data_IF_343280438296
#
_entry.id   IF_343280438296
#
_cell.length_a   1.000
_cell.length_b   1.000
_cell.length_c   1.000
_cell.angle_alpha   90.00
_cell.angle_beta   90.00
_cell.angle_gamma   90.00
#
_symmetry.space_group_name_H-M   'P 1'
#
loop_
_entity.id
_entity.type
_entity.pdbx_description
1 polymer ?
#
# COMPACT_ATOMS: atom_id res chain seq x y z
N UNK A 1 -9.90 -54.35 -9.26
CA UNK A 1 -10.15 -53.06 -8.26
C UNK A 1 -10.91 -52.09 -9.29
N UNK A 2 -11.42 -52.37 -10.25
CA UNK A 2 -12.16 -50.87 -11.13
C UNK A 2 -13.88 -50.97 -10.94
N UNK A 3 -14.26 -51.69 -10.45
CA UNK A 3 -15.66 -51.77 -10.84
C UNK A 3 -16.74 -50.87 -10.18
N UNK A 4 -16.06 -50.63 -8.58
CA UNK A 4 -16.88 -49.87 -7.68
C UNK A 4 -16.65 -48.55 -8.11
N UNK A 5 -16.07 -47.87 -8.12
CA UNK A 5 -15.55 -46.76 -8.96
C UNK A 5 -16.66 -46.23 -10.25
N UNK A 6 -16.43 -47.04 -11.13
CA UNK A 6 -17.25 -46.90 -12.19
C UNK A 6 -18.83 -46.53 -12.11
N UNK A 7 -19.29 -48.04 -11.14
CA UNK A 7 -21.00 -47.73 -10.57
C UNK A 7 -21.26 -46.99 -9.73
N UNK A 8 -20.75 -46.59 -9.20
CA UNK A 8 -20.67 -44.95 -8.49
C UNK A 8 -21.39 -43.89 -9.17
N UNK A 9 -20.39 -43.68 -10.29
CA UNK A 9 -20.02 -42.72 -11.45
C UNK A 9 -21.31 -42.91 -12.34
N UNK A 10 -21.97 -44.29 -12.50
CA UNK A 10 -23.27 -44.13 -13.19
C UNK A 10 -24.39 -44.11 -12.37
N UNK A 11 -24.36 -44.34 -10.99
CA UNK A 11 -25.47 -43.60 -9.95
C UNK A 11 -25.88 -42.66 -10.09
N UNK A 12 -24.68 -41.75 -10.11
CA UNK A 12 -25.00 -39.95 -9.77
C UNK A 12 -25.44 -39.68 -11.22
N UNK A 13 -25.17 -40.43 -11.88
CA UNK A 13 -25.69 -39.36 -13.35
C UNK A 13 -27.55 -39.92 -13.69
N UNK A 14 -27.91 -40.79 -12.73
CA UNK A 14 -29.25 -41.00 -12.73
C UNK A 14 -29.91 -40.07 -12.16
N UNK A 15 -30.73 -39.22 -13.02
CA UNK A 15 -31.94 -37.92 -12.13
C UNK A 15 -32.98 -39.35 -12.47
N UNK A 16 -33.47 -39.45 -11.22
CA UNK A 16 -34.35 -39.99 -11.08
C UNK A 16 -35.68 -38.88 -11.76
N UNK A 17 -36.70 -39.45 -12.77
CA UNK A 17 -38.18 -39.07 -13.27
C UNK A 17 -38.39 -38.19 -12.28
N UNK A 18 -39.18 -36.77 -12.79
CA UNK A 18 -40.06 -35.99 -11.68
C UNK A 18 -39.41 -35.34 -10.64
N UNK A 19 -38.33 -35.37 -10.52
CA UNK A 19 -37.90 -34.66 -9.17
C UNK A 19 -37.84 -33.43 -8.87
N UNK A 20 -38.22 -32.52 -9.94
CA UNK A 20 -38.70 -31.49 -9.80
C UNK A 20 -40.58 -31.33 -8.89
N UNK A 21 -40.67 -32.47 -9.81
CA UNK A 21 -42.70 -32.27 -9.13
C UNK A 21 -42.75 -33.28 -7.90
N UNK A 22 -41.67 -34.29 -7.50
CA UNK A 22 -41.76 -34.92 -6.48
C UNK A 22 -41.46 -33.64 -5.33
N UNK A 23 -40.13 -32.63 -5.69
CA UNK A 23 -40.30 -31.74 -4.81
C UNK A 23 -41.39 -30.73 -4.49
N UNK A 24 -41.90 -30.33 -5.57
CA UNK A 24 -43.59 -29.33 -5.12
C UNK A 24 -44.15 -30.32 -4.37
N UNK A 25 -44.45 -31.84 -4.42
CA UNK A 25 -45.82 -32.25 -3.56
C UNK A 25 -44.91 -32.65 -2.14
N UNK A 26 -43.72 -32.84 -2.08
CA UNK A 26 -42.75 -32.79 -0.37
C UNK A 26 -43.08 -31.77 0.35
N UNK A 27 -42.89 -30.72 -0.61
CA UNK A 27 -42.52 -29.25 0.26
C UNK A 27 -44.21 -28.49 1.11
N UNK A 28 -44.62 -28.98 1.30
CA UNK A 28 -46.33 -28.11 1.77
C UNK A 28 -45.92 -29.12 2.64
N UNK A 29 -45.96 -30.55 2.87
CA UNK A 29 -45.78 -31.10 3.85
C UNK A 29 -44.95 -31.25 4.63
N UNK A 30 -43.54 -30.56 4.40
CA UNK A 30 -42.39 -30.74 5.20
C UNK A 30 -42.27 -29.20 5.98
N UNK A 31 -43.24 -28.40 4.91
CA UNK A 31 -43.35 -27.15 5.86
C UNK A 31 -44.32 -27.37 6.61
N UNK A 32 -45.11 -27.57 6.62
CA UNK A 32 -46.38 -27.42 7.56
C UNK A 32 -46.17 -28.65 8.77
N UNK A 33 -45.43 -29.70 8.33
CA UNK A 33 -44.40 -30.45 9.85
C UNK A 33 -43.49 -29.87 10.31
N UNK A 34 -42.85 -28.64 9.61
CA UNK A 34 -41.84 -27.57 10.19
C UNK A 34 -42.57 -26.35 10.94
N UNK A 35 -43.73 -26.12 10.48
CA UNK A 35 -44.28 -25.16 11.06
C UNK A 35 -44.98 -25.18 12.61
N UNK A 36 -45.17 -26.52 12.71
CA UNK A 36 -46.31 -27.15 13.34
C UNK A 36 -45.49 -27.80 14.87
N UNK A 37 -44.13 -27.83 14.30
CA UNK A 37 -43.24 -28.26 15.30
C UNK A 37 -43.57 -26.86 16.81
N UNK A 38 -43.39 -26.66 17.88
CA UNK A 38 -42.82 -26.23 19.18
C UNK A 38 -41.48 -25.82 19.25
N UNK A 39 -40.95 -24.88 19.28
CA UNK A 39 -39.31 -24.63 19.53
C UNK A 39 -38.96 -24.75 20.93
N UNK A 40 -38.70 -26.06 21.28
CA UNK A 40 -37.81 -26.46 22.42
C UNK A 40 -36.28 -25.80 22.51
N UNK A 41 -36.60 -24.86 23.26
CA UNK A 41 -35.38 -24.47 24.11
C UNK A 41 -34.34 -25.39 24.59
N UNK A 42 -32.98 -25.17 23.74
CA UNK A 42 -32.59 -26.66 23.62
C UNK A 42 -31.42 -26.11 24.82
N UNK A 43 -30.44 -27.46 25.42
CA UNK A 43 -29.51 -26.63 26.20
C UNK A 43 -28.20 -26.72 25.77
N UNK A 44 -27.37 -25.83 25.98
CA UNK A 44 -26.50 -25.32 25.55
C UNK A 44 -25.11 -25.99 25.69
N UNK A 45 -25.15 -27.36 26.09
CA UNK A 45 -24.06 -27.84 26.10
C UNK A 45 -23.63 -28.84 24.18
N UNK A 46 -24.78 -28.85 23.94
CA UNK A 46 -24.59 -29.72 22.61
C UNK A 46 -24.26 -29.11 20.99
N UNK A 47 -24.27 -27.40 21.58
CA UNK A 47 -23.92 -26.32 20.31
C UNK A 47 -23.25 -26.40 19.82
N UNK A 48 -21.87 -26.71 20.11
CA UNK A 48 -20.59 -26.57 19.71
C UNK A 48 -20.22 -27.42 18.68
N UNK A 49 -20.56 -28.69 18.35
CA UNK A 49 -20.46 -30.05 17.02
C UNK A 49 -21.31 -29.37 16.28
N UNK A 50 -22.04 -29.17 16.16
CA UNK A 50 -23.09 -28.55 15.07
C UNK A 50 -22.53 -27.34 14.60
N UNK A 51 -22.40 -26.32 15.06
CA UNK A 51 -21.29 -24.89 15.20
C UNK A 51 -19.91 -25.22 13.94
N UNK A 52 -19.89 -26.22 14.28
CA UNK A 52 -17.96 -27.01 14.12
C UNK A 52 -18.39 -27.73 12.43
N UNK A 53 -19.97 -28.55 12.43
CA UNK A 53 -19.95 -29.08 11.17
C UNK A 53 -20.88 -27.98 10.30
N UNK A 54 -21.66 -26.97 11.09
CA UNK A 54 -21.70 -25.83 9.76
C UNK A 54 -20.49 -25.04 9.11
N UNK A 55 -19.44 -24.56 10.12
CA UNK A 55 -17.97 -23.86 9.73
C UNK A 55 -17.43 -24.67 9.09
N UNK A 56 -17.61 -26.19 8.86
CA UNK A 56 -16.86 -27.14 8.06
C UNK A 56 -17.40 -27.04 6.43
N UNK A 57 -19.06 -27.01 6.50
CA UNK A 57 -19.76 -26.86 5.47
C UNK A 57 -19.17 -25.94 4.76
N UNK A 58 -19.16 -24.60 5.10
CA UNK A 58 -18.89 -23.00 5.31
C UNK A 58 -17.35 -23.08 4.65
N UNK A 59 -16.29 -24.17 4.66
CA UNK A 59 -14.96 -24.06 4.55
C UNK A 59 -14.81 -24.76 3.39
N UNK A 60 -15.51 -26.25 3.25
CA UNK A 60 -16.00 -26.90 2.08
C UNK A 60 -16.63 -26.04 0.64
N UNK A 61 -17.61 -25.29 1.27
CA UNK A 61 -18.24 -24.57 0.04
C UNK A 61 -17.51 -23.47 -0.53
N UNK A 62 -16.47 -22.98 0.29
CA UNK A 62 -15.68 -21.16 0.06
C UNK A 62 -14.49 -22.34 -0.98
N UNK A 63 -14.33 -23.34 -0.39
CA UNK A 63 -13.04 -24.42 -1.25
C UNK A 63 -13.37 -24.64 -2.72
N UNK A 64 -14.64 -24.65 -3.07
CA UNK A 64 -15.41 -25.35 -4.39
C UNK A 64 -15.50 -23.79 -5.28
N UNK A 65 -15.56 -22.51 -4.71
CA UNK A 65 -15.37 -21.15 -5.65
C UNK A 65 -14.43 -21.68 -6.39
N UNK A 66 -14.33 -20.33 -7.12
CA UNK A 66 -13.05 -20.51 -8.26
C UNK A 66 -11.75 -19.42 -7.32
N UNK A 67 -12.42 -18.40 -6.38
CA UNK A 67 -11.29 -18.08 -5.81
C UNK A 67 -10.66 -19.34 -4.70
N UNK A 68 -11.60 -19.89 -3.93
CA UNK A 68 -11.16 -20.70 -3.12
C UNK A 68 -9.95 -22.15 -3.81
N UNK A 69 -10.27 -22.74 -4.98
CA UNK A 69 -9.48 -23.65 -5.68
C UNK A 69 -8.23 -23.14 -6.20
N UNK A 70 -7.63 -21.69 -5.89
CA UNK A 70 -6.18 -20.94 -5.61
C UNK A 70 -5.50 -21.44 -4.35
N UNK A 71 -6.55 -21.81 -3.47
CA UNK A 71 -6.15 -21.92 -2.03
C UNK A 71 -5.27 -23.01 -1.89
N UNK A 72 -6.00 -24.45 -2.03
CA UNK A 72 -5.80 -25.91 -1.92
C UNK A 72 -4.89 -26.27 -2.91
N UNK A 73 -4.30 -25.75 -3.97
CA UNK A 73 -3.04 -25.94 -4.73
C UNK A 73 -1.92 -25.49 -3.78
N UNK A 74 -1.97 -24.10 -3.49
CA UNK A 74 -0.53 -23.96 -2.39
C UNK A 74 -0.69 -24.70 -0.96
N UNK A 75 -1.65 -25.04 -0.28
CA UNK A 75 -1.76 -26.35 0.41
C UNK A 75 -1.14 -27.05 0.34
N UNK A 76 -1.58 -28.27 -0.65
CA UNK A 76 -1.03 -29.41 -1.07
C UNK A 76 0.80 -29.39 -1.11
N UNK A 77 1.10 -28.70 -1.26
CA UNK A 77 2.77 -28.17 -1.78
C UNK A 77 3.30 -27.95 -0.41
N UNK A 78 2.86 -27.82 0.97
CA UNK A 78 3.05 -27.49 1.88
C UNK A 78 3.24 -29.12 2.53
N UNK A 79 2.48 -30.18 1.93
CA UNK A 79 2.61 -31.01 3.20
C UNK A 79 3.77 -32.07 2.48
N UNK A 80 4.52 -31.95 1.39
CA UNK A 80 5.59 -32.62 0.65
C UNK A 80 7.04 -32.26 1.16
N UNK A 81 7.06 -31.61 2.14
CA UNK A 81 8.85 -31.50 1.87
C UNK A 81 8.80 -31.20 3.97
N UNK A 82 9.09 -31.95 4.11
CA UNK A 82 9.98 -32.34 5.68
C UNK A 82 11.41 -31.42 5.48
N UNK A 83 11.45 -30.04 5.86
CA UNK A 83 13.18 -29.53 5.98
C UNK A 83 12.65 -28.25 5.88
N UNK A 84 13.62 -27.18 6.55
CA UNK A 84 12.98 -25.86 6.72
C UNK A 84 12.77 -25.02 5.21
N UNK A 85 11.93 -24.79 4.52
CA UNK A 85 11.70 -24.24 3.36
C UNK A 85 12.50 -23.00 3.58
N UNK A 86 13.11 -22.93 2.72
CA UNK A 86 14.27 -21.51 2.69
C UNK A 86 13.44 -20.09 2.75
N UNK A 87 13.76 -19.24 3.56
CA UNK A 87 12.74 -17.90 3.55
C UNK A 87 13.08 -17.42 1.96
N UNK A 88 12.40 -16.78 1.27
CA UNK A 88 12.44 -16.55 -0.01
C UNK A 88 12.39 -14.83 0.00
N UNK A 89 14.18 -14.45 -0.21
CA UNK A 89 15.28 -13.00 -0.14
C UNK A 89 14.77 -12.69 -1.36
N UNK A 90 14.89 -11.03 -1.24
CA UNK A 90 14.73 -10.46 -2.69
C UNK A 90 15.60 -10.35 -3.72
N UNK A 91 15.77 -11.77 -4.14
CA UNK A 91 16.38 -11.84 -5.31
C UNK A 91 15.75 -11.61 -6.90
N UNK A 92 14.69 -10.61 -7.08
CA UNK A 92 14.41 -10.43 -8.03
C UNK A 92 13.33 -9.20 -7.91
N UNK A 93 12.87 -8.69 -8.57
CA UNK A 93 11.90 -7.72 -8.44
C UNK A 93 10.79 -8.61 -9.28
N UNK A 94 9.70 -8.30 -9.53
CA UNK A 94 8.44 -9.02 -10.20
C UNK A 94 8.45 -7.79 -11.48
N UNK A 95 8.63 -6.91 -11.13
CA UNK A 95 8.32 -5.78 -12.89
C UNK A 95 9.99 -5.18 -12.58
N UNK A 96 10.07 -4.44 -13.93
CA UNK A 96 11.76 -3.35 -13.94
C UNK A 96 11.41 -2.29 -13.15
N UNK A 97 12.27 -1.97 -12.72
CA UNK A 97 12.51 -0.54 -12.41
C UNK A 97 13.82 -0.75 -10.91
N UNK A 98 13.56 0.46 -10.15
CA UNK A 98 14.33 0.75 -8.94
C UNK A 98 13.68 1.39 -7.68
N UNK A 99 14.30 0.48 -6.91
CA UNK A 99 13.65 0.80 -5.54
C UNK A 99 14.80 1.81 -4.90
N UNK A 100 14.34 2.73 -3.95
CA UNK A 100 14.86 3.51 -2.93
C UNK A 100 14.07 3.52 -1.72
N UNK A 101 14.69 2.36 -0.60
CA UNK A 101 14.23 2.08 0.80
C UNK A 101 14.90 3.25 1.61
N UNK A 102 14.17 3.51 2.31
CA UNK A 102 14.40 4.77 3.43
C UNK A 102 14.05 3.46 4.79
N UNK A 103 15.40 3.46 5.37
CA UNK A 103 15.40 2.46 6.25
C UNK A 103 15.93 3.34 7.61
N UNK A 104 15.86 2.35 8.74
CA UNK A 104 16.65 3.18 9.74
C UNK A 104 18.08 3.77 9.70
N UNK A 105 19.07 3.08 8.92
CA UNK A 105 19.95 2.57 8.36
C UNK A 105 20.22 4.04 7.53
N UNK A 106 19.04 4.36 6.54
CA UNK A 106 19.49 5.57 5.81
C UNK A 106 18.77 4.77 4.33
N UNK A 107 18.93 5.22 3.48
CA UNK A 107 18.50 4.87 1.95
C UNK A 107 19.29 4.10 1.64
N UNK A 108 18.15 2.97 0.76
CA UNK A 108 18.75 1.80 -0.27
C UNK A 108 18.15 1.91 -1.54
N UNK A 109 19.44 2.00 -2.24
CA UNK A 109 19.14 1.72 -3.45
C UNK A 109 18.58 -0.13 -4.26
N UNK A 110 18.11 -0.10 -4.59
CA UNK A 110 17.68 -1.34 -4.84
C UNK A 110 17.50 -1.51 -6.20
N UNK A 111 17.92 -2.64 -7.07
CA UNK A 111 17.86 -2.72 -8.88
C UNK A 111 17.03 -4.10 -9.32
N UNK A 112 16.22 -4.03 -10.17
CA UNK A 112 15.47 -4.92 -10.62
C UNK A 112 16.17 -6.70 -10.32
N UNK A 113 17.06 -6.89 -10.22
CA UNK A 113 18.15 -8.33 -10.02
C UNK A 113 18.41 -8.60 -8.59
N UNK A 114 17.41 -7.38 -7.47
CA UNK A 114 17.12 -7.99 -6.37
C UNK A 114 18.70 -7.19 -5.56
N UNK A 115 19.43 -6.95 -6.42
CA UNK A 115 21.26 -5.89 -5.74
C UNK A 115 20.48 -4.75 -4.80
N UNK A 116 21.46 -4.58 -3.81
CA UNK A 116 20.94 -4.16 -2.94
C UNK A 116 22.49 -3.18 -2.54
N UNK A 117 22.23 -1.92 -2.38
CA UNK A 117 23.06 -1.32 -1.57
C UNK A 117 23.03 0.01 -0.57
N UNK A 118 22.86 0.42 0.24
CA UNK A 118 23.32 1.53 1.23
C UNK A 118 24.02 2.97 0.35
N UNK A 119 22.97 3.95 0.23
CA UNK A 119 23.77 5.26 0.07
C UNK A 119 24.26 6.13 0.80
N UNK A 120 24.40 5.66 2.09
CA UNK A 120 25.16 6.57 2.94
C UNK A 120 24.30 6.50 4.31
N UNK A 121 24.51 7.26 5.44
CA UNK A 121 24.15 7.30 6.72
C UNK A 121 23.03 8.58 6.74
N UNK A 122 22.45 8.31 5.68
CA UNK A 122 21.10 9.51 5.21
C UNK A 122 20.22 8.98 6.20
N UNK A 123 19.07 9.81 6.41
CA UNK A 123 17.94 9.54 7.62
C UNK A 123 16.92 8.90 6.01
N UNK A 124 17.21 9.93 4.97
CA UNK A 124 15.51 9.65 4.35
C UNK A 124 16.58 9.74 2.54
N UNK A 125 15.75 9.51 1.79
CA UNK A 125 16.24 10.10 0.68
C UNK A 125 14.80 9.92 -0.29
N UNK A 126 14.54 10.78 -1.74
CA UNK A 126 13.68 11.15 -2.65
C UNK A 126 14.60 11.22 -4.32
N UNK A 127 13.52 10.17 -4.95
CA UNK A 127 14.50 10.18 -6.30
C UNK A 127 14.02 11.24 -7.08
N UNK A 128 15.18 11.60 -7.79
CA UNK A 128 15.03 12.87 -9.00
C UNK A 128 14.18 12.41 -9.80
N UNK A 129 13.45 12.63 -10.68
CA UNK A 129 12.82 12.14 -12.19
C UNK A 129 13.85 11.02 -12.79
N UNK A 130 13.45 10.08 -13.31
CA UNK A 130 14.36 9.24 -13.63
C UNK A 130 14.90 8.72 -13.22
N UNK A 131 15.19 8.63 -11.92
CA UNK A 131 16.32 8.34 -10.53
C UNK A 131 17.78 8.57 -11.26
N UNK A 132 18.35 9.41 -11.60
CA UNK A 132 19.34 9.66 -11.90
C UNK A 132 20.21 10.48 -10.71
N UNK A 133 19.53 10.70 -9.94
CA UNK A 133 19.87 11.66 -8.22
C UNK A 133 18.79 11.33 -7.58
N UNK A 134 19.44 11.10 -6.32
CA UNK A 134 18.47 11.08 -4.78
C UNK A 134 18.60 12.46 -4.08
N UNK A 135 17.79 13.06 -3.62
CA UNK A 135 17.89 14.40 -2.79
C UNK A 135 17.88 13.25 -1.52
N UNK A 136 18.96 13.55 -0.64
CA UNK A 136 18.78 12.83 1.05
C UNK A 136 19.02 14.12 2.02
N UNK A 137 18.70 13.87 3.12
CA UNK A 137 18.58 14.32 4.54
C UNK A 137 19.11 13.80 5.57
N UNK A 138 19.98 14.73 6.43
CA UNK A 138 20.41 14.10 7.83
C UNK A 138 20.97 15.19 8.66
N UNK A 139 20.20 15.18 9.66
CA UNK A 139 20.18 16.74 10.76
C UNK A 139 20.29 18.17 9.85
N UNK A 140 20.72 18.77 9.36
CA UNK A 140 20.80 20.19 8.96
C UNK A 140 21.37 20.15 7.54
N UNK A 141 21.31 18.68 7.31
CA UNK A 141 22.28 18.92 5.66
C UNK A 141 20.91 18.70 4.59
N UNK A 142 20.91 19.03 3.76
CA UNK A 142 20.07 18.69 2.51
C UNK A 142 21.82 18.14 1.31
N UNK A 143 21.38 17.27 0.88
CA UNK A 143 22.44 16.69 -0.48
C UNK A 143 21.99 16.33 -1.40
N UNK A 144 22.02 16.49 -3.02
CA UNK A 144 22.13 15.55 -3.79
C UNK A 144 23.60 14.71 -4.25
N UNK A 145 22.90 13.33 -4.44
CA UNK A 145 23.94 11.92 -4.40
C UNK A 145 23.60 11.36 -5.78
N UNK A 146 24.66 10.70 -6.43
CA UNK A 146 24.39 9.86 -7.18
C UNK A 146 24.28 8.52 -6.93
N UNK A 147 23.15 8.09 -7.21
CA UNK A 147 22.87 6.53 -6.63
C UNK A 147 23.38 5.55 -7.91
N UNK A 148 23.93 5.62 -8.82
CA UNK A 148 25.20 4.91 -9.39
C UNK A 148 26.14 4.97 -9.40
N UNK A 149 26.51 5.71 -9.02
CA UNK A 149 28.41 6.45 -8.55
C UNK A 149 28.55 5.95 -7.05
N UNK A 150 28.00 5.14 -6.26
CA UNK A 150 28.64 4.61 -5.59
C UNK A 150 27.78 5.73 -3.56
N UNK A 151 26.91 6.18 -4.29
CA UNK A 151 26.35 7.61 -3.61
C UNK A 151 27.31 9.02 -3.64
N UNK A 152 28.04 8.78 -4.04
CA UNK A 152 29.15 10.51 -4.54
C UNK A 152 28.23 11.10 -4.36
N UNK A 153 28.56 12.17 -3.36
CA UNK A 153 27.76 13.79 -3.46
C UNK A 153 28.20 14.50 -4.58
N UNK A 154 26.81 15.21 -5.07
CA UNK A 154 27.28 16.29 -6.27
C UNK A 154 27.29 17.36 -5.69
N UNK A 155 26.72 17.87 -4.40
CA UNK A 155 26.78 18.98 -3.80
C UNK A 155 25.85 18.60 -2.34
N UNK A 156 26.33 19.55 -1.20
CA UNK A 156 25.50 19.34 -0.06
C UNK A 156 25.64 21.10 0.43
N UNK A 157 24.17 20.85 1.20
CA UNK A 157 23.38 22.95 1.47
C UNK A 157 23.55 22.34 3.03
N UNK A 158 23.91 22.96 3.98
CA UNK A 158 23.78 23.12 5.48
C UNK A 158 22.97 24.21 5.92
N UNK A 159 21.80 23.95 6.75
CA UNK A 159 20.92 24.72 7.09
C UNK A 159 20.56 25.06 8.47
N UNK A 160 20.13 26.10 9.11
CA UNK A 160 19.88 26.28 10.44
C UNK A 160 18.89 25.30 11.26
N UNK A 161 18.41 24.40 10.98
CA UNK A 161 17.62 23.41 11.04
C UNK A 161 17.53 22.46 10.75
N UNK A 162 16.66 21.43 11.35
CA UNK A 162 16.86 20.27 10.55
C UNK A 162 15.72 20.06 9.46
N UNK A 163 17.13 19.66 8.31
CA UNK A 163 16.47 19.27 6.85
C UNK A 163 15.70 18.08 6.91
N UNK A 164 14.05 17.81 6.56
CA UNK A 164 13.53 17.02 6.00
C UNK A 164 12.34 17.19 4.57
N UNK A 165 12.20 16.14 4.16
CA UNK A 165 11.44 15.67 3.63
C UNK A 165 11.74 16.16 1.97
N UNK A 166 12.73 16.83 1.65
CA UNK A 166 13.00 17.09 0.25
C UNK A 166 12.39 15.83 -0.87
N UNK A 167 11.89 16.83 -1.61
CA UNK A 167 11.29 16.27 -2.96
C UNK A 167 11.75 16.88 -4.10
N UNK A 168 11.92 16.23 -5.10
CA UNK A 168 12.29 16.33 -6.73
C UNK A 168 10.98 17.19 -7.27
N UNK A 169 11.02 18.12 -7.85
CA UNK A 169 9.90 18.73 -9.22
C UNK A 169 10.27 17.83 -10.35
N UNK A 170 8.98 17.58 -11.17
CA UNK A 170 8.62 16.44 -11.99
C UNK A 170 9.53 16.96 -13.12
N UNK A 171 9.98 18.01 -13.40
CA UNK A 171 11.61 18.52 -14.62
C UNK A 171 12.64 18.22 -13.88
N UNK A 172 12.55 18.07 -12.36
CA UNK A 172 13.97 17.69 -12.15
C UNK A 172 14.85 18.96 -12.00
N UNK A 173 14.42 19.90 -12.18
CA UNK A 173 15.42 21.42 -11.62
C UNK A 173 15.18 21.87 -10.58
N UNK A 174 13.77 21.33 -9.45
CA UNK A 174 14.33 22.36 -8.13
C UNK A 174 13.99 21.41 -7.15
N UNK A 175 14.37 21.10 -5.89
CA UNK A 175 14.27 20.60 -4.58
C UNK A 175 13.29 21.31 -3.52
N UNK A 176 12.24 21.17 -3.60
CA UNK A 176 11.10 21.83 -2.35
C UNK A 176 11.86 21.04 -0.73
N UNK A 177 12.07 21.36 0.15
CA UNK A 177 12.39 20.78 1.71
C UNK A 177 11.85 21.14 2.57
N UNK A 178 11.77 20.78 4.03
CA UNK A 178 11.77 21.54 5.31
C UNK A 178 12.73 21.79 5.97
N UNK A 179 12.95 23.33 6.38
CA UNK A 179 13.67 23.27 7.48
C UNK A 179 13.25 23.79 8.95
N UNK A 180 13.55 22.93 9.63
CA UNK A 180 12.50 22.42 10.52
C UNK A 180 11.08 22.72 9.91
N UNK A 181 9.93 23.51 10.34
CA UNK A 181 9.05 24.39 9.75
C UNK A 181 8.73 25.41 8.88
N UNK A 182 10.21 25.76 8.23
CA UNK A 182 9.74 26.83 7.36
C UNK A 182 10.32 26.06 5.48
N UNK A 183 8.96 26.04 4.70
CA UNK A 183 9.51 25.17 3.50
C UNK A 183 10.51 26.68 2.48
N UNK A 184 11.21 25.71 2.40
CA UNK A 184 12.10 26.18 1.17
C UNK A 184 12.37 25.45 0.17
N UNK A 185 12.72 26.13 -1.37
CA UNK A 185 13.33 25.58 -2.62
C UNK A 185 14.64 25.94 -3.03
N UNK A 186 15.39 25.04 -3.41
CA UNK A 186 16.58 24.98 -4.17
C UNK A 186 16.55 24.21 -6.12
N UNK A 187 16.86 25.30 -6.55
CA UNK A 187 17.65 24.48 -7.45
C UNK A 187 18.07 23.11 -7.54
N UNK A 188 18.39 22.45 -8.28
CA UNK A 188 18.89 21.05 -8.72
C UNK A 188 20.54 20.66 -8.33
N UNK A 189 20.87 21.92 -8.82
CA UNK A 189 22.63 21.95 -8.65
C UNK A 189 22.70 23.19 -7.61
N UNK A 190 22.18 23.01 -6.43
CA UNK A 190 22.17 24.20 -5.30
C UNK A 190 21.94 25.20 -5.21
N UNK A 191 22.15 25.73 -6.52
CA UNK A 191 21.82 27.52 -6.46
C UNK A 191 20.35 28.09 -6.18
N UNK A 192 20.28 29.11 -5.58
CA UNK A 192 19.03 30.14 -5.77
C UNK A 192 17.83 29.55 -4.86
N UNK A 193 18.73 28.73 -3.53
CA UNK A 193 17.83 28.53 -2.71
C UNK A 193 17.32 29.43 -1.48
N UNK A 194 15.58 29.82 -1.29
CA UNK A 194 15.01 30.30 -1.48
C UNK A 194 13.98 29.83 -0.05
N UNK A 195 13.08 31.03 0.92
CA UNK A 195 12.18 30.79 1.60
C UNK A 195 11.05 30.70 0.98
N UNK A 196 10.02 29.92 0.83
CA UNK A 196 8.49 30.06 0.02
C UNK A 196 7.81 30.28 1.24
N UNK A 197 7.88 29.07 2.28
CA UNK A 197 6.85 29.83 3.26
C UNK A 197 7.67 29.72 4.56
N UNK A 198 7.38 30.62 5.79
CA UNK A 198 8.00 30.92 6.74
C UNK A 198 7.16 29.70 7.84
N UNK A 199 6.19 29.26 7.70
CA UNK A 199 5.68 28.25 8.76
C UNK A 199 4.30 27.41 8.01
N UNK A 200 4.60 25.96 7.88
CA UNK A 200 4.46 25.20 7.28
C UNK A 200 4.00 23.78 8.03
N UNK A 201 2.89 22.91 8.05
CA UNK A 201 2.81 21.86 8.80
C UNK A 201 4.13 20.74 8.49
N UNK A 202 4.37 19.57 9.43
CA UNK A 202 5.37 19.08 9.04
C UNK A 202 5.35 18.03 8.08
N UNK A 203 4.09 17.70 7.02
CA UNK A 203 4.14 16.92 6.40
C UNK A 203 4.86 17.11 5.15
N UNK A 204 5.39 16.45 4.39
CA UNK A 204 6.08 16.29 2.88
C UNK A 204 5.55 17.42 1.49
N UNK A 205 6.15 18.55 1.54
CA UNK A 205 5.56 18.80 0.37
C UNK A 205 5.24 18.15 -0.85
N UNK A 206 4.32 17.92 -2.07
CA UNK A 206 4.00 17.67 -2.86
C UNK A 206 4.13 18.06 -4.18
N UNK A 207 4.82 17.89 -5.28
CA UNK A 207 4.82 18.93 -6.74
C UNK A 207 3.59 18.06 -7.36
N UNK A 208 3.38 18.50 -7.66
CA UNK A 208 2.04 18.35 -8.94
C UNK A 208 2.41 17.65 -10.50
N UNK A 209 2.47 16.78 -10.85
CA UNK A 209 3.56 15.88 -11.95
C UNK A 209 3.15 16.15 -13.44
N UNK A 210 2.33 17.23 -14.04
CA UNK A 210 2.57 17.87 -14.76
C UNK A 210 2.66 19.39 -14.93
N UNK A 211 1.91 19.89 -14.08
CA UNK A 211 2.19 21.30 -14.07
C UNK A 211 3.52 21.77 -13.72
N UNK A 212 4.00 22.98 -14.29
CA UNK A 212 5.31 23.58 -14.11
C UNK A 212 5.25 23.96 -12.50
N UNK A 213 6.31 23.56 -11.66
CA UNK A 213 6.66 24.51 -10.56
C UNK A 213 5.72 24.46 -9.30
N UNK A 214 4.10 23.95 -9.27
CA UNK A 214 3.18 23.77 -8.56
C UNK A 214 3.70 23.18 -7.11
N UNK A 215 3.35 23.47 -5.93
CA UNK A 215 3.68 22.72 -5.10
C UNK A 215 2.74 22.44 -4.18
N UNK A 216 1.95 21.17 -3.34
CA UNK A 216 1.07 21.54 -2.78
C UNK A 216 1.49 21.01 -1.14
N UNK A 217 1.09 21.61 -0.63
CA UNK A 217 1.56 21.57 0.58
C UNK A 217 0.33 21.80 2.23
N UNK A 218 0.67 21.23 3.35
CA UNK A 218 -0.23 21.05 4.39
C UNK A 218 0.41 22.42 5.34
N UNK A 219 -0.78 22.77 5.74
CA UNK A 219 -0.53 23.99 6.70
C UNK A 219 -0.06 23.70 8.24
N UNK A 220 0.15 24.66 8.97
CA UNK A 220 -0.19 24.03 10.56
C UNK A 220 -2.04 23.84 11.10
N UNK A 221 -2.76 24.04 10.42
CA UNK A 221 -4.01 24.18 10.44
C UNK A 221 -4.38 23.02 10.18
N UNK A 222 -3.78 22.12 8.93
CA UNK A 222 -4.41 21.58 8.59
C UNK A 222 -4.91 21.45 6.94
N UNK A 223 -4.95 22.91 6.57
CA UNK A 223 -4.91 23.57 5.14
C UNK A 223 -4.46 22.95 4.18
N UNK A 224 -4.73 22.12 3.13
CA UNK A 224 -4.09 22.17 1.79
C UNK A 224 -3.83 23.45 1.18
N UNK A 225 -2.66 23.80 0.17
CA UNK A 225 -2.57 24.90 -0.48
C UNK A 225 -1.83 24.36 -1.44
N UNK A 226 -2.07 25.16 -2.96
CA UNK A 226 -1.32 24.66 -4.05
C UNK A 226 -0.50 26.21 -4.23
N UNK A 227 0.91 26.14 -4.20
CA UNK A 227 1.42 27.34 -4.26
C UNK A 227 2.31 27.57 -5.45
N UNK A 228 2.42 28.51 -6.34
CA UNK A 228 3.52 28.70 -7.61
C UNK A 228 4.58 28.85 -7.15
N UNK A 229 5.66 27.82 -7.27
CA UNK A 229 7.15 28.14 -6.44
C UNK A 229 7.89 29.22 -7.29
N UNK A 230 7.43 30.52 -8.48
CA UNK A 230 8.26 31.13 -9.24
C UNK A 230 7.87 32.59 -8.77
N UNK A 231 6.37 32.53 -8.70
CA UNK A 231 6.01 33.54 -7.95
C UNK A 231 5.47 34.26 -6.59
N UNK A 232 5.65 32.73 -5.92
CA UNK A 232 5.54 32.37 -4.23
C UNK A 232 3.81 32.33 -4.32
N UNK A 233 3.26 32.61 -5.08
CA UNK A 233 1.17 32.81 -5.13
C UNK A 233 0.82 31.81 -4.62
N UNK A 234 0.09 31.71 -3.85
CA UNK A 234 -1.20 30.58 -3.54
C UNK A 234 -2.03 30.47 -4.73
N UNK A 235 -2.66 29.45 -5.52
CA UNK A 235 -3.34 29.33 -6.55
C UNK A 235 -4.55 29.08 -5.96
N UNK A 236 -4.75 28.15 -5.18
CA UNK A 236 -5.81 27.68 -4.27
C UNK A 236 -5.47 27.52 -2.58
N UNK A 237 -6.18 27.57 -1.84
CA UNK A 237 -6.60 27.11 -0.42
C UNK A 237 -7.48 25.69 0.01
N UNK A 238 -8.04 24.94 0.62
CA UNK A 238 -8.97 24.54 1.35
C UNK A 238 -9.07 25.62 2.53
N UNK A 239 -10.26 24.81 3.33
CA UNK A 239 -10.42 25.32 4.66
C UNK A 239 -9.75 24.33 5.36
N UNK A 240 -9.22 24.77 6.79
CA UNK A 240 -8.77 24.51 7.93
C UNK A 240 -9.62 22.78 8.06
N UNK A 241 -8.61 21.70 8.67
CA UNK A 241 -8.79 20.40 8.61
C UNK A 241 -7.54 19.98 9.67
N UNK A 242 -7.72 17.89 9.27
CA UNK A 242 -7.07 17.50 9.80
C UNK A 242 -5.14 17.54 8.69
N UNK A 243 -4.05 18.19 10.01
CA UNK A 243 -3.09 17.59 9.30
C UNK A 243 -2.47 17.00 8.50
N UNK A 244 -2.59 16.97 7.82
CA UNK A 244 -2.01 15.97 6.66
C UNK A 244 -0.36 15.39 6.86
N UNK A 245 -0.68 14.04 7.00
CA UNK A 245 0.60 13.42 7.23
C UNK A 245 1.35 13.20 5.37
N UNK A 246 0.42 12.66 4.65
CA UNK A 246 0.64 12.81 3.04
C UNK A 246 0.08 13.62 1.95
N UNK A 247 0.55 13.54 1.44
CA UNK A 247 -0.11 14.25 -0.25
C UNK A 247 0.52 13.65 -0.96
N UNK A 248 -0.59 13.15 -2.27
CA UNK A 248 -0.02 12.50 -3.13
C UNK A 248 -1.10 13.15 -4.54
N UNK A 249 -0.65 13.15 -5.56
CA UNK A 249 -1.07 13.36 -6.70
C UNK A 249 -1.34 12.45 -7.71
N UNK A 250 -2.25 12.11 -8.28
CA UNK A 250 -2.18 11.46 -9.72
C UNK A 250 -1.48 11.89 -10.60
N UNK A 251 -1.10 10.86 -11.63
CA UNK A 251 0.37 11.53 -12.27
C UNK A 251 -0.32 12.59 -13.45
N UNK A 252 -1.31 12.66 -13.56
CA UNK A 252 -1.96 13.82 -14.37
C UNK A 252 -2.34 14.93 -13.91
N UNK A 253 -1.90 15.38 -11.99
CA UNK A 253 -1.99 16.14 -11.67
C UNK A 253 -3.55 16.33 -11.56
N UNK A 254 -4.45 15.98 -11.91
CA UNK A 254 -6.19 16.18 -11.40
C UNK A 254 -6.63 15.92 -10.42
N UNK A 255 -6.17 14.77 -9.09
CA UNK A 255 -6.57 14.13 -7.96
C UNK A 255 -5.74 14.80 -7.19
N UNK A 256 -6.01 14.70 -5.76
CA UNK A 256 -5.00 15.08 -4.74
C UNK A 256 -5.81 14.21 -3.16
N UNK A 257 -4.82 13.21 -3.18
CA UNK A 257 -5.43 12.27 -1.85
C UNK A 257 -4.73 13.02 -0.85
N UNK A 258 -5.56 13.46 0.45
CA UNK A 258 -4.77 14.05 1.37
C UNK A 258 -4.98 12.79 2.76
N UNK A 259 -3.78 12.64 2.80
CA UNK A 259 -3.81 11.31 4.10
C UNK A 259 -3.77 12.11 5.44
N UNK A 260 -4.36 11.59 6.08
CA UNK A 260 -4.56 12.43 7.79
C UNK A 260 -4.58 11.18 8.60
N UNK A 261 -4.47 11.75 10.09
CA UNK A 261 -3.85 10.25 11.24
C UNK A 261 -5.47 9.99 11.65
N UNK A 262 -6.78 10.32 11.14
CA UNK A 262 -8.11 9.83 10.95
C UNK A 262 -9.19 10.08 9.66
N UNK A 263 -8.67 10.79 8.80
CA UNK A 263 -9.25 11.01 7.32
C UNK A 263 -8.55 10.68 6.53
N UNK A 264 -9.16 10.34 5.20
CA UNK A 264 -8.65 10.62 4.03
C UNK A 264 -9.58 11.50 2.93
N UNK A 265 -9.16 12.87 2.35
CA UNK A 265 -9.81 13.30 1.80
C UNK A 265 -9.57 13.33 -0.10
N UNK A 266 -10.37 13.47 -0.82
CA UNK A 266 -9.74 13.53 -1.91
C UNK A 266 -10.13 14.74 -2.55
N UNK A 267 -9.29 15.83 -3.08
CA UNK A 267 -9.50 16.95 -3.61
C UNK A 267 -9.55 16.76 -5.80
N UNK A 268 -10.00 17.30 -6.22
CA UNK A 268 -9.35 17.76 -7.49
C UNK A 268 -8.55 18.90 -7.64
N UNK A 269 -8.15 18.83 -8.94
CA UNK A 269 -6.73 20.05 -9.19
C UNK A 269 -7.31 21.51 -8.91
N UNK A 270 -7.94 21.84 -8.44
CA UNK A 270 -8.28 23.08 -7.94
C UNK A 270 -8.87 22.91 -6.70
N UNK A 271 -8.46 22.32 -5.33
CA UNK A 271 -8.35 21.97 -4.22
C UNK A 271 -9.89 21.89 -3.68
N UNK A 272 -11.25 21.67 -4.75
CA UNK A 272 -12.34 21.42 -4.26
C UNK A 272 -12.28 19.97 -3.52
N UNK A 273 -13.29 19.65 -2.76
CA UNK A 273 -13.02 18.20 -2.22
C UNK A 273 -14.38 17.43 -2.97
N UNK A 274 -14.05 16.57 -3.82
CA UNK A 274 -14.42 15.54 -3.86
C UNK A 274 -15.57 14.13 -2.69
N UNK A 275 -14.70 13.92 -2.31
CA UNK A 275 -15.83 13.62 -0.99
C UNK A 275 -14.20 12.79 0.03
N UNK A 276 -14.50 12.72 1.22
CA UNK A 276 -13.84 12.43 2.50
C UNK A 276 -14.32 11.26 3.42
N UNK A 277 -13.26 10.45 3.70
CA UNK A 277 -13.62 9.75 4.51
C UNK A 277 -13.28 9.62 5.96
N UNK A 278 -13.96 9.54 6.90
CA UNK A 278 -13.28 9.48 8.19
C UNK A 278 -13.70 8.20 9.10
N UNK A 279 -12.03 8.05 9.66
CA UNK A 279 -11.70 6.38 9.92
C UNK A 279 -11.06 6.42 11.82
N UNK A 280 -11.66 5.41 12.32
CA UNK A 280 -11.44 5.09 13.43
C UNK A 280 -9.63 5.49 13.95
N UNK A 281 -8.94 4.86 13.28
CA UNK A 281 -7.19 4.61 12.98
C UNK A 281 -7.54 5.10 11.58
N UNK A 282 -6.41 6.10 11.19
CA UNK A 282 -5.99 6.52 9.71
C UNK A 282 -5.71 5.12 9.54
N UNK A 283 -5.53 5.96 7.79
CA UNK A 283 -4.78 4.86 6.33
C UNK A 283 -3.56 5.04 7.31
N UNK A 284 -2.12 3.67 7.35
CA UNK A 284 -1.11 4.29 7.19
C UNK A 284 -0.62 4.66 5.93
N UNK A 285 -1.17 4.21 4.97
CA UNK A 285 -0.34 4.47 3.41
C UNK A 285 -1.73 4.76 2.19
N UNK A 286 -1.00 5.11 0.85
CA UNK A 286 -2.29 5.71 -0.31
C UNK A 286 -1.08 5.61 -1.42
N UNK A 287 -1.69 5.01 -2.47
CA UNK A 287 -0.82 5.02 -3.57
C UNK A 287 -1.67 4.82 -4.85
N UNK A 288 -1.69 5.89 -5.65
CA UNK A 288 -2.11 6.12 -7.03
C UNK A 288 -1.90 4.83 -8.05
N UNK A 289 -2.90 4.17 -8.29
CA UNK A 289 -2.73 2.97 -9.59
C UNK A 289 -2.11 3.55 -10.77
N UNK A 290 -0.99 3.41 -11.44
CA UNK A 290 -0.74 4.52 -12.21
C UNK A 290 -1.10 4.56 -14.03
N UNK A 291 -1.70 5.97 -14.72
CA UNK A 291 -2.05 6.32 -15.66
C UNK A 291 -4.10 6.20 -15.30
N UNK A 292 -4.46 5.94 -13.70
CA UNK A 292 -5.66 6.54 -13.36
C UNK A 292 -5.77 6.76 -12.16
N UNK A 293 -7.60 7.75 -11.83
CA UNK A 293 -8.16 7.95 -10.70
C UNK A 293 -8.52 6.87 -9.80
N UNK A 294 -7.58 5.59 -10.04
CA UNK A 294 -8.27 4.43 -8.57
C UNK A 294 -6.54 4.56 -7.89
N UNK A 295 -7.22 4.12 -6.53
CA UNK A 295 -5.94 4.53 -5.71
C UNK A 295 -6.05 2.99 -4.68
N UNK A 296 -4.79 3.01 -4.42
CA UNK A 296 -4.88 1.97 -3.11
C UNK A 296 -4.98 2.61 -1.55
N UNK A 297 -5.28 1.65 -0.84
CA UNK A 297 -5.49 2.53 0.38
C UNK A 297 -5.33 1.40 1.30
N UNK A 298 -4.30 1.70 2.80
CA UNK A 298 -4.22 0.60 3.87
C UNK A 298 -5.34 0.84 4.88
N UNK A 299 -6.19 -0.06 5.24
CA UNK A 299 -6.88 0.47 6.30
C UNK A 299 -6.69 -0.53 7.27
N UNK A 300 -6.97 -0.14 8.80
CA UNK A 300 -6.36 -0.77 9.91
C UNK A 300 -7.88 -1.54 10.35
N UNK A 301 -8.07 -2.42 11.11
CA UNK A 301 -9.66 -2.93 11.53
C UNK A 301 -9.41 -3.31 12.80
N UNK A 302 -9.58 -2.99 13.57
CA UNK A 302 -9.06 -2.50 15.23
C UNK A 302 -10.02 -4.23 15.46
N UNK A 303 -11.27 -4.08 15.40
CA UNK A 303 -12.06 -4.87 15.72
C UNK A 303 -11.49 -6.43 15.72
N UNK A 304 -10.66 -6.78 14.75
CA UNK A 304 -9.96 -7.83 13.94
C UNK A 304 -8.74 -7.90 14.15
N UNK A 305 -7.77 -6.79 14.52
CA UNK A 305 -6.71 -6.69 14.42
C UNK A 305 -6.19 -6.74 13.18
N UNK A 306 -6.52 -6.46 12.08
CA UNK A 306 -6.04 -6.91 10.79
C UNK A 306 -5.74 -5.51 9.97
N UNK A 307 -4.54 -5.45 8.58
CA UNK A 307 -5.00 -4.64 7.95
C UNK A 307 -5.77 -5.07 6.44
N UNK A 308 -5.81 -4.03 6.09
CA UNK A 308 -6.60 -4.49 4.59
C UNK A 308 -6.15 -3.85 3.46
N UNK A 309 -6.05 -3.88 2.22
CA UNK A 309 -6.09 -3.50 1.46
C UNK A 309 -7.01 -3.41 0.00
N UNK A 310 -7.57 -2.01 -0.16
CA UNK A 310 -9.00 -1.55 -0.39
C UNK A 310 -8.54 -0.77 -1.70
N UNK A 311 -8.81 -1.09 -3.10
CA UNK A 311 -8.90 0.08 -3.95
C UNK A 311 -10.48 0.59 -4.23
N UNK A 312 -9.93 2.09 -4.49
CA UNK A 312 -11.17 3.04 -4.82
C UNK A 312 -10.99 3.69 -6.04
N UNK A 313 -11.32 4.82 -5.98
CA UNK A 313 -11.29 5.92 -6.69
C UNK A 313 -11.51 7.54 -6.03
N UNK A 314 -10.87 8.09 -7.44
CA UNK A 314 -10.52 9.55 -6.29
C UNK A 314 -11.53 10.42 -7.44
N UNK A 315 -12.64 10.16 -8.30
CA UNK A 315 -13.73 10.67 -8.78
C UNK A 315 -14.95 10.81 -7.76
N UNK A 316 -15.42 12.18 -8.49
CA UNK A 316 -16.91 12.61 -7.31
C UNK A 316 -17.48 11.52 -6.97
N UNK A 317 -17.82 10.66 -7.29
CA UNK A 317 -18.59 9.02 -7.04
C UNK A 317 -17.55 8.02 -6.42
N UNK A 318 -17.21 8.00 -5.21
CA UNK A 318 -16.02 6.77 -5.13
C UNK A 318 -16.63 5.69 -5.22
N UNK A 319 -17.76 5.33 -5.71
CA UNK A 319 -18.24 4.05 -6.17
C UNK A 319 -17.99 2.70 -5.16
N UNK A 320 -18.20 1.65 -5.70
CA UNK A 320 -18.18 0.11 -4.39
C UNK A 320 -16.58 0.22 -4.03
N UNK A 321 -16.02 0.09 -2.95
CA UNK A 321 -14.55 -0.27 -2.53
C UNK A 321 -14.19 -1.90 -3.06
N UNK A 322 -13.45 -2.14 -3.70
CA UNK A 322 -13.20 -3.30 -4.14
C UNK A 322 -12.05 -3.35 -2.92
N UNK A 323 -12.45 -5.04 -2.66
CA UNK A 323 -11.30 -5.79 -1.77
C UNK A 323 -10.11 -6.38 -2.51
N UNK A 324 -8.81 -5.75 -1.98
CA UNK A 324 -7.76 -6.66 -2.51
C UNK A 324 -7.04 -7.85 -2.04
N UNK A 325 -6.86 -7.22 -0.85
CA UNK A 325 -6.15 -8.48 0.42
C UNK A 325 -5.99 -7.82 1.64
N UNK A 326 -5.72 -8.79 2.80
CA UNK A 326 -6.03 -8.95 4.21
C UNK A 326 -5.39 -9.94 4.66
N UNK A 327 -5.05 -9.25 6.01
CA UNK A 327 -4.03 -10.07 6.86
C UNK A 327 -4.28 -9.30 8.53
N UNK A 328 -3.60 -10.31 9.09
CA UNK A 328 -3.59 -9.85 10.77
C UNK A 328 -2.35 -8.73 10.88
N UNK A 329 -2.34 -8.38 11.59
CA UNK A 329 -1.45 -7.01 12.08
C UNK A 329 -1.23 -5.61 10.72
N UNK A 330 -0.18 -5.42 10.63
CA UNK A 330 -0.19 -4.07 10.17
C UNK A 330 0.77 -4.06 8.91
N UNK A 331 -0.22 -3.11 8.17
CA UNK A 331 0.24 -3.11 6.98
C UNK A 331 1.00 -1.32 6.81
N UNK A 332 2.04 -0.90 6.19
CA UNK A 332 2.40 0.15 6.27
C UNK A 332 3.21 0.86 4.51
N UNK A 333 4.25 0.74 4.13
CA UNK A 333 4.90 0.59 3.28
C UNK A 333 3.97 0.50 2.15
N UNK A 334 3.91 1.26 0.95
CA UNK A 334 3.19 0.84 -0.14
C UNK A 334 4.15 1.59 -1.31
N UNK A 335 4.13 1.04 -2.80
CA UNK A 335 4.65 1.40 -3.35
C UNK A 335 4.23 0.69 -4.88
N UNK A 336 3.64 1.36 -5.65
CA UNK A 336 3.91 1.09 -7.22
C UNK A 336 4.07 0.99 -8.16
N UNK A 337 4.55 -0.12 -8.95
CA UNK A 337 5.41 -0.44 -9.87
C UNK A 337 5.36 0.26 -10.75
N UNK A 338 6.81 0.46 -11.57
CA UNK A 338 6.46 1.98 -13.21
C UNK A 338 5.27 1.20 -14.14
N UNK A 339 5.00 0.14 -14.27
CA UNK A 339 4.30 -0.50 -14.96
C UNK A 339 3.06 -0.63 -14.66
N UNK A 340 2.64 -0.29 -13.41
CA UNK A 340 1.13 0.11 -12.86
C UNK A 340 0.77 -1.59 -12.52
N UNK A 341 1.72 -2.35 -13.05
CA UNK A 341 0.61 -3.74 -12.98
C UNK A 341 1.21 -4.53 -11.59
N UNK A 342 1.85 -3.82 -10.41
CA UNK A 342 2.24 -4.63 -8.92
C UNK A 342 2.02 -3.82 -7.91
N UNK A 343 1.93 -4.18 -6.82
CA UNK A 343 1.56 -3.16 -5.71
C UNK A 343 2.48 -4.01 -5.00
N UNK A 344 3.64 -3.66 -4.27
CA UNK A 344 4.35 -3.51 -2.74
C UNK A 344 3.69 -2.98 -2.02
N UNK A 345 3.78 -4.01 -0.62
CA UNK A 345 3.13 -3.61 0.14
C UNK A 345 3.99 -3.93 1.38
N UNK A 346 4.36 -3.36 2.64
CA UNK A 346 5.39 -3.67 4.07
C UNK A 346 4.38 -4.22 4.89
N UNK A 347 4.21 -5.60 5.06
CA UNK A 347 3.76 -6.61 6.26
C UNK A 347 4.74 -6.64 6.88
N UNK A 348 4.39 -5.59 8.44
CA UNK A 348 5.89 -5.64 9.62
C UNK A 348 5.77 -6.46 10.46
N UNK A 349 4.58 -6.90 10.87
CA UNK A 349 4.83 -8.19 12.13
C UNK A 349 5.00 -9.15 11.09
N UNK A 350 4.64 -10.01 10.11
CA UNK A 350 5.50 -11.01 9.68
C UNK A 350 7.02 -10.60 8.58
N UNK A 351 7.74 -9.36 9.20
CA UNK A 351 8.56 -8.84 8.30
C UNK A 351 8.90 -9.30 7.06
N UNK A 352 7.48 -9.01 6.24
CA UNK A 352 7.57 -9.51 4.69
C UNK A 352 7.14 -8.52 3.92
N UNK A 353 7.83 -8.06 2.55
CA UNK A 353 6.84 -7.36 1.25
C UNK A 353 5.94 -8.48 0.86
N UNK A 354 4.88 -8.08 0.35
CA UNK A 354 4.05 -8.80 -0.50
C UNK A 354 4.01 -8.05 -1.37
N UNK A 355 3.93 -8.38 -2.58
CA UNK A 355 3.94 -8.01 -4.41
C UNK A 355 2.34 -8.62 -4.62
N UNK A 356 1.66 -8.06 -4.52
CA UNK A 356 0.10 -8.12 -5.74
C UNK A 356 0.34 -7.37 -6.85
N UNK A 357 0.07 -8.31 -7.70
CA UNK A 357 -0.87 -8.26 -9.03
C UNK A 357 -1.83 -8.05 -9.09
N UNK A 358 -2.14 -6.71 -9.64
CA UNK A 358 -3.39 -6.01 -9.73
C UNK A 358 -4.31 -6.09 -10.73
N UNK A 359 -3.70 -6.81 -11.50
CA UNK A 359 -4.36 -7.32 -12.64
C UNK A 359 -5.21 -9.11 -12.98
N UNK A 360 -3.88 -9.88 -11.51
CA UNK A 360 -4.67 -11.30 -11.45
C UNK A 360 -4.61 -11.53 -9.90
N UNK A 361 -4.94 -12.88 -9.61
CA UNK A 361 -4.85 -13.13 -8.30
C UNK A 361 -3.42 -13.96 -7.67
N UNK A 362 -2.60 -12.90 -8.02
CA UNK A 362 -0.99 -13.26 -7.86
C UNK A 362 -0.49 -12.56 -6.40
N UNK A 363 0.15 -13.12 -5.91
CA UNK A 363 0.95 -12.71 -5.17
C UNK A 363 2.18 -13.37 -4.81
N UNK A 364 3.05 -12.91 -4.91
CA UNK A 364 5.00 -12.68 -3.76
C UNK A 364 4.80 -12.37 -2.85
N UNK A 365 5.85 -12.99 -1.87
CA UNK A 365 6.31 -12.91 -0.86
C UNK A 365 7.67 -13.15 -0.62
N UNK A 366 8.41 -12.10 0.08
CA UNK A 366 9.87 -12.07 0.40
C UNK A 366 10.05 -11.90 1.57
N UNK A 367 10.70 -12.02 2.47
CA UNK A 367 10.69 -12.25 3.83
C UNK A 367 12.02 -11.84 4.58
N UNK A 368 11.97 -11.47 5.87
CA UNK A 368 13.82 -11.39 6.54
C UNK A 368 13.67 -9.75 6.35
N UNK A 369 12.81 -8.86 5.58
CA UNK A 369 12.58 -7.39 5.37
C UNK A 369 13.58 -6.61 6.19
N UNK A 370 13.52 -6.82 7.38
CA UNK A 370 14.36 -5.96 8.59
C UNK A 370 15.97 -6.29 8.88
N UNK A 371 16.11 -7.56 8.38
CA UNK A 371 17.65 -8.00 8.70
C UNK A 371 18.45 -7.53 6.83
N UNK A 372 17.83 -7.91 6.07
CA UNK A 372 18.03 -7.31 4.63
C UNK A 372 18.41 -5.51 4.31
N UNK A 373 17.68 -4.70 5.20
CA UNK A 373 17.68 -3.16 5.08
C UNK A 373 18.23 -3.24 6.33
N UNK A 374 18.57 -3.82 7.29
CA UNK A 374 19.21 -3.43 8.63
C UNK A 374 20.25 -4.06 9.39
N UNK A 375 20.87 -5.28 8.41
CA UNK A 375 21.57 -6.17 9.00
C UNK A 375 22.89 -5.79 10.34
N UNK A 376 22.44 -6.24 11.39
CA UNK A 376 22.94 -5.47 12.87
C UNK A 376 22.17 -4.38 13.69
N UNK A 377 20.66 -4.16 13.30
CA UNK A 377 19.63 -3.40 14.37
C UNK A 377 19.12 -3.63 15.03
N UNK A 378 18.99 -5.38 15.13
CA UNK A 378 17.65 -5.46 16.52
C UNK A 378 17.47 -5.42 17.58
N UNK A 379 17.77 -4.09 17.99
CA UNK A 379 17.44 -3.63 18.90
C UNK A 379 15.95 -2.85 19.28
N UNK A 380 15.07 -2.70 19.95
CA UNK A 380 13.84 -2.63 19.94
C UNK A 380 12.49 -3.59 19.16
N UNK A 381 11.73 -2.99 18.80
CA UNK A 381 10.26 -3.63 18.02
C UNK A 381 10.84 -3.66 16.58
N UNK A 382 10.22 -4.90 16.36
CA UNK A 382 10.20 -5.09 14.38
C UNK A 382 9.81 -3.39 13.51
N UNK A 383 9.02 -2.72 13.69
CA UNK A 383 8.67 -1.42 13.70
C UNK A 383 9.60 -0.40 13.37
N UNK A 384 10.80 -0.66 14.59
CA UNK A 384 11.88 0.02 14.67
C UNK A 384 13.34 -0.06 13.51
N UNK A 385 12.87 -1.57 13.12
CA UNK A 385 13.75 -1.93 11.97
C UNK A 385 13.51 -2.07 10.34
N UNK A 386 12.40 -2.20 10.20
CA UNK A 386 11.60 -2.15 9.17
C UNK A 386 11.96 -1.05 8.53
N UNK A 387 12.15 -0.91 7.01
CA UNK A 387 11.79 -0.15 5.88
C UNK A 387 10.66 1.05 6.30
N UNK A 388 10.76 2.08 6.59
CA UNK A 388 9.63 3.46 6.78
C UNK A 388 8.46 3.74 5.87
N UNK A 389 9.69 3.85 4.69
CA UNK A 389 8.89 4.03 3.25
C UNK A 389 9.78 3.08 2.05
N UNK A 390 9.52 3.22 0.44
CA UNK A 390 9.66 2.63 -0.32
C UNK A 390 9.14 2.98 -1.34
N UNK A 391 10.29 3.86 -2.48
CA UNK A 391 9.45 4.58 -4.00
C UNK A 391 9.93 3.91 -5.04
N UNK A 392 8.81 3.35 -5.82
CA UNK A 392 9.57 2.38 -7.08
C UNK A 392 9.72 3.43 -8.07
N UNK A 393 10.87 4.16 -8.89
CA UNK A 393 10.64 4.84 -9.38
C UNK A 393 11.44 3.98 -10.86
N UNK A 394 10.29 4.32 -12.36
CA UNK A 394 10.73 3.89 -13.37
C UNK A 394 11.73 3.21 -13.63
N UNK A 395 11.12 2.20 -15.23
CA UNK A 395 11.72 1.47 -15.58
C UNK A 395 13.15 1.42 -15.44
N UNK A 396 13.71 0.28 -15.73
CA UNK A 396 15.64 0.51 -15.72
C UNK A 396 15.41 1.38 -17.67
N UNK A 397 16.38 1.84 -17.62
CA UNK A 397 16.77 2.58 -19.10
C UNK A 397 17.38 1.14 -20.00
N UNK A 398 16.95 0.93 -20.94
CA UNK A 398 17.28 -0.18 -21.26
C UNK A 398 18.43 -0.12 -22.06
#
# INVERSE_FOLDING_TARGET
MSSDQELRRALQRIQAPDELEAQRRAWPIVRTAFDAREPVAWPRRQARPLVAAAVGVAILAAALTSPGRALVGSVRDAFKSEGPKPRPALTSLPAPGLLLVNSPRGPWFVRFDGTKRLLGPWWEGSWSPHAKYVAVTRGHELAAIDPRAKGAIRWSLARSHIVRSARWSPDGFRIAYLNGRELRVVAGDSTGDGQLRQLVGATPPAWRPVAQHELAISTVEGRVQLVDTDSSKTLWSTGPGEVAKQLVWSEDGQRLLVLSDRSLRVLDAKGHGLWAIGLPIGPSGVAFVRGTHRFVMIRYVPATGRSDLVLLQAETNPGEARFLYSAPGDFDTLAISPNGNWLLVGWVNADQWLFLRLTAAKVLAVSSIAEQFSPRGRAGPLSASFPASVSWCCPASP
#
